data_IF_889895055003
#
_entry.id   IF_889895055003
#
_cell.length_a   1.000
_cell.length_b   1.000
_cell.length_c   1.000
_cell.angle_alpha   90.00
_cell.angle_beta   90.00
_cell.angle_gamma   90.00
#
_symmetry.space_group_name_H-M   'P 1'
#
loop_
_entity.id
_entity.type
_entity.pdbx_description
1 polymer ?
#
# COMPACT_ATOMS: atom_id res chain seq x y z
N UNK A 1 -9.23 11.06 -23.84
CA UNK A 1 -7.87 10.77 -23.77
C UNK A 1 -7.14 10.52 -22.84
N UNK A 2 -7.11 8.93 -22.84
CA UNK A 2 -6.61 8.40 -21.46
C UNK A 2 -4.92 8.45 -21.32
N UNK A 3 -4.26 8.23 -22.35
CA UNK A 3 -2.91 8.42 -22.42
C UNK A 3 -2.31 9.91 -22.16
N UNK A 4 -2.80 10.82 -22.26
CA UNK A 4 -2.30 12.32 -21.76
C UNK A 4 -1.99 12.22 -20.00
N UNK A 5 -3.13 11.84 -19.32
CA UNK A 5 -3.59 12.08 -18.05
C UNK A 5 -2.06 11.24 -17.46
N UNK A 6 -2.72 9.63 -18.17
CA UNK A 6 -1.59 8.56 -17.90
C UNK A 6 -0.05 8.94 -17.87
N UNK A 7 0.47 9.87 -18.80
CA UNK A 7 1.51 10.32 -19.14
C UNK A 7 2.18 11.53 -18.01
N UNK A 8 1.31 12.24 -17.61
CA UNK A 8 1.41 13.30 -16.72
C UNK A 8 1.86 12.84 -15.52
N UNK A 9 0.98 11.95 -15.04
CA UNK A 9 0.95 10.86 -14.39
C UNK A 9 2.34 10.00 -13.80
N UNK A 10 2.69 10.19 -14.94
CA UNK A 10 4.52 9.37 -14.60
C UNK A 10 5.24 10.26 -14.53
N UNK A 11 5.16 11.28 -15.38
CA UNK A 11 6.48 12.59 -15.11
C UNK A 11 6.02 12.91 -13.83
N UNK A 12 5.03 13.13 -12.94
CA UNK A 12 4.55 13.56 -11.99
C UNK A 12 5.26 12.69 -10.70
N UNK A 13 5.06 11.30 -11.12
CA UNK A 13 5.73 10.26 -10.41
C UNK A 13 7.30 10.19 -9.85
N UNK A 14 7.71 10.28 -11.41
CA UNK A 14 9.19 10.21 -11.94
C UNK A 14 9.95 11.47 -11.22
N UNK A 15 9.01 12.81 -11.41
CA UNK A 15 9.66 14.03 -10.52
C UNK A 15 9.45 13.82 -8.94
N UNK A 16 9.09 13.71 -8.04
CA UNK A 16 8.77 13.36 -6.65
C UNK A 16 9.76 12.07 -6.01
N UNK A 17 10.10 10.84 -6.94
CA UNK A 17 10.54 10.01 -6.63
C UNK A 17 11.87 10.02 -5.90
N UNK A 18 13.16 11.24 -6.28
CA UNK A 18 14.24 11.41 -5.43
C UNK A 18 14.03 11.83 -4.57
N UNK A 19 12.78 13.03 -3.92
CA UNK A 19 12.49 13.31 -2.32
C UNK A 19 11.92 12.38 -1.87
N UNK A 20 10.90 11.58 -2.18
CA UNK A 20 10.04 9.95 -1.49
C UNK A 20 11.29 8.69 -1.19
N UNK A 21 12.22 9.01 -1.84
CA UNK A 21 13.43 7.81 -1.63
C UNK A 21 14.50 8.80 -0.80
N UNK A 22 14.67 9.72 -0.78
CA UNK A 22 15.05 10.74 0.57
C UNK A 22 14.92 10.30 1.82
N UNK A 23 13.01 10.58 1.73
CA UNK A 23 12.25 10.38 2.97
C UNK A 23 11.92 9.00 3.62
N UNK A 24 12.12 8.45 2.77
CA UNK A 24 12.36 6.76 3.15
C UNK A 24 13.53 6.32 3.78
N UNK A 25 14.47 6.79 3.20
CA UNK A 25 15.84 6.48 4.18
C UNK A 25 15.82 7.35 5.27
N UNK A 26 15.15 8.58 5.39
CA UNK A 26 15.04 9.13 6.90
C UNK A 26 13.86 8.28 7.73
N UNK A 27 13.45 7.14 7.23
CA UNK A 27 12.73 6.37 8.24
C UNK A 27 10.79 6.92 7.71
N UNK A 28 11.15 8.20 6.80
CA UNK A 28 9.29 8.14 6.95
C UNK A 28 8.18 7.21 6.00
N UNK A 29 7.29 6.85 7.40
CA UNK A 29 6.61 5.65 6.70
C UNK A 29 5.79 5.86 5.20
N UNK A 30 5.12 7.11 5.37
CA UNK A 30 4.29 7.61 3.89
C UNK A 30 5.48 7.84 3.00
N UNK A 31 6.57 7.76 2.83
CA UNK A 31 7.33 7.87 1.53
C UNK A 31 7.89 6.31 1.35
N UNK A 32 7.98 5.20 2.48
CA UNK A 32 8.26 4.05 1.93
C UNK A 32 6.69 3.70 1.43
N UNK A 33 5.58 3.63 1.75
CA UNK A 33 4.42 3.26 1.24
C UNK A 33 4.07 4.12 -0.19
N UNK A 34 4.39 5.30 -0.54
CA UNK A 34 4.33 5.70 -1.53
C UNK A 34 5.35 5.14 -2.86
N UNK A 35 6.49 5.16 -2.08
CA UNK A 35 7.50 4.06 -3.00
C UNK A 35 6.79 2.69 -3.89
N UNK A 36 6.63 1.88 -2.74
CA UNK A 36 5.86 0.71 -2.90
C UNK A 36 5.11 0.79 -3.55
N UNK A 37 3.89 1.68 -3.49
CA UNK A 37 2.69 1.64 -4.58
C UNK A 37 3.23 2.33 -5.93
N UNK A 38 4.02 3.06 -5.87
CA UNK A 38 4.14 3.51 -7.71
C UNK A 38 5.35 2.98 -7.76
N UNK A 39 6.07 2.06 -7.61
CA UNK A 39 7.16 1.87 -7.94
C UNK A 39 7.28 0.16 -7.63
N UNK A 40 7.13 -0.78 -8.83
CA UNK A 40 7.04 -2.30 -8.17
C UNK A 40 7.96 -2.86 -7.78
N UNK A 41 7.93 -3.89 -6.68
CA UNK A 41 8.82 -4.37 -5.68
C UNK A 41 9.52 -3.07 -4.98
N UNK A 42 8.94 -2.32 -4.96
CA UNK A 42 10.14 -1.16 -4.36
C UNK A 42 10.40 -1.51 -2.93
N UNK A 43 11.38 -1.40 -1.86
CA UNK A 43 11.43 -1.50 -0.56
C UNK A 43 10.33 -2.00 0.19
N UNK A 44 10.19 -3.24 -0.33
CA UNK A 44 9.19 -4.31 0.23
C UNK A 44 9.76 -4.41 1.79
N UNK A 45 11.08 -4.56 2.16
CA UNK A 45 11.26 -5.00 3.48
C UNK A 45 11.10 -4.05 4.05
N UNK A 46 11.34 -2.74 3.70
CA UNK A 46 10.69 -1.29 4.86
C UNK A 46 9.34 -1.45 4.90
N UNK A 47 8.86 -1.88 4.02
CA UNK A 47 6.75 -1.68 3.83
C UNK A 47 6.65 -3.34 5.04
N UNK A 48 7.00 -4.46 4.91
CA UNK A 48 6.89 -5.36 5.51
C UNK A 48 7.55 -4.84 7.23
N UNK A 49 8.47 -4.20 6.96
CA UNK A 49 8.90 -3.91 8.99
C UNK A 49 7.76 -2.87 9.35
N UNK A 50 7.44 -1.43 8.64
CA UNK A 50 6.10 -0.99 9.14
C UNK A 50 5.05 -1.65 9.43
N UNK A 51 4.64 -2.77 8.35
CA UNK A 51 3.44 -3.86 8.63
C UNK A 51 3.59 -4.34 9.41
N UNK A 52 5.19 -4.65 9.89
CA UNK A 52 5.19 -5.51 11.28
C UNK A 52 5.05 -4.80 12.75
N UNK A 53 5.22 -3.50 12.28
CA UNK A 53 5.51 -3.31 13.16
C UNK A 53 3.65 -2.41 13.97
N UNK A 54 2.60 -2.67 12.82
CA UNK A 54 1.36 -1.96 13.52
C UNK A 54 0.12 -1.35 12.50
N UNK A 55 1.12 -0.67 11.20
CA UNK A 55 1.18 0.45 10.57
C UNK A 55 0.14 0.12 9.72
N UNK A 56 -1.02 0.54 9.90
CA UNK A 56 -2.44 0.00 9.08
C UNK A 56 -2.46 0.08 7.26
N UNK A 57 -1.51 1.45 7.25
CA UNK A 57 -1.60 2.28 5.94
C UNK A 57 -0.73 0.85 4.88
N UNK A 58 0.65 0.94 5.80
CA UNK A 58 1.33 -0.23 4.87
C UNK A 58 0.80 -1.65 4.91
N UNK A 59 0.20 -2.21 6.17
CA UNK A 59 -0.43 -3.54 5.91
C UNK A 59 -1.70 -4.05 4.84
N UNK A 60 -2.15 -2.71 4.15
CA UNK A 60 -2.78 -2.66 3.13
C UNK A 60 -2.15 -2.58 1.61
N UNK A 61 -1.11 -1.81 1.70
CA UNK A 61 -0.42 -1.61 1.15
C UNK A 61 0.58 -2.87 0.44
N UNK A 62 1.30 -3.54 1.17
CA UNK A 62 1.58 -4.74 1.93
C UNK A 62 0.89 -6.21 0.94
N UNK A 63 -0.35 -5.92 1.34
CA UNK A 63 -1.60 -6.91 0.62
C UNK A 63 -1.66 -6.88 -0.90
N UNK A 64 -1.64 -5.81 -1.33
CA UNK A 64 -1.44 -5.87 -2.83
C UNK A 64 -0.64 -5.54 -3.41
N UNK A 65 0.81 -5.20 -2.87
CA UNK A 65 1.89 -5.04 -3.53
C UNK A 65 2.92 -6.49 -3.52
N UNK A 66 2.49 -6.97 -2.16
CA UNK A 66 3.48 -8.45 -2.42
C UNK A 66 2.63 -9.95 -2.55
N UNK A 67 1.71 -9.36 -1.31
CA UNK A 67 0.83 -10.70 -1.34
C UNK A 67 -0.35 -10.48 -2.34
N UNK A 68 -0.42 -9.96 -3.19
CA UNK A 68 -1.71 -10.22 -4.58
C UNK A 68 -1.93 -11.36 -4.71
N UNK A 69 -1.10 -12.39 -5.07
CA UNK A 69 -1.48 -13.55 -5.55
C UNK A 69 -1.79 -14.66 -4.23
N UNK A 70 -1.39 -14.38 -2.86
CA UNK A 70 -1.45 -14.93 -1.73
C UNK A 70 -2.97 -14.56 -1.45
N UNK A 71 -4.17 -15.26 -1.64
CA UNK A 71 -5.24 -14.91 -1.09
C UNK A 71 -5.47 -14.73 0.46
N UNK A 72 -5.27 -15.89 1.50
CA UNK A 72 -5.23 -16.19 2.52
C UNK A 72 -3.99 -14.89 3.40
N UNK A 73 -2.97 -14.76 2.99
CA UNK A 73 -1.95 -13.64 3.75
C UNK A 73 -2.91 -12.24 3.11
N UNK A 74 -3.53 -12.00 1.81
CA UNK A 74 -3.23 -10.74 1.58
C UNK A 74 -5.24 -10.67 2.45
N UNK A 75 -5.76 -12.09 2.93
CA UNK A 75 -6.49 -11.10 3.55
C UNK A 75 -6.87 -10.89 5.10
N UNK A 76 -5.72 -11.91 5.39
CA UNK A 76 -5.13 -11.57 6.81
C UNK A 76 -4.79 -10.05 6.73
N UNK A 77 -4.00 -9.72 6.07
CA UNK A 77 -3.49 -8.47 6.06
C UNK A 77 -4.77 -7.28 6.00
N UNK A 78 -5.84 -7.65 4.83
CA UNK A 78 -6.64 -6.42 5.13
C UNK A 78 -7.45 -6.48 6.24
N UNK A 79 -7.78 -7.57 6.95
CA UNK A 79 -8.92 -7.15 7.99
C UNK A 79 -7.53 -6.81 9.33
N UNK A 80 -6.24 -6.91 9.47
CA UNK A 80 -5.22 -6.45 10.39
C UNK A 80 -5.18 -4.87 9.96
N UNK A 81 -5.63 -4.47 8.87
CA UNK A 81 -5.48 -2.83 8.53
C UNK A 81 -6.88 -2.46 8.77
N UNK A 82 -8.04 -3.18 8.52
CA UNK A 82 -9.31 -2.54 8.91
C UNK A 82 -9.62 -2.31 10.74
N UNK A 83 -8.85 -3.35 11.53
CA UNK A 83 -9.01 -3.18 12.77
C UNK A 83 -7.91 -2.18 13.15
N UNK A 84 -6.51 -1.40 12.42
CA UNK A 84 -5.87 -0.62 12.57
C UNK A 84 -6.70 0.66 11.59
N UNK A 85 -8.06 0.48 11.62
CA UNK A 85 -8.87 2.10 11.23
C UNK A 85 -8.70 2.36 9.78
N UNK A 86 -7.95 1.72 8.91
CA UNK A 86 -7.78 1.55 7.47
C UNK A 86 -9.32 1.90 6.68
N UNK A 87 -10.01 3.03 6.49
CA UNK A 87 -11.01 3.06 5.48
C UNK A 87 -11.44 2.04 4.50
N UNK A 88 -10.36 2.14 3.66
CA UNK A 88 -10.56 1.15 1.90
C UNK A 88 -10.76 -0.45 3.02
N UNK A 89 -10.10 -0.64 4.01
CA UNK A 89 -10.00 -1.89 4.57
C UNK A 89 -11.11 -2.58 5.18
N UNK A 90 -11.31 -1.54 5.56
CA UNK A 90 -12.90 -1.66 7.10
C UNK A 90 -14.21 -1.98 5.67
N UNK A 91 -13.85 -1.08 4.68
CA UNK A 91 -15.20 -0.65 3.56
C UNK A 91 -14.99 -2.82 3.15
N UNK A 92 -14.20 -3.36 2.71
CA UNK A 92 -13.72 -4.49 2.63
C UNK A 92 -14.32 -5.98 3.12
N UNK A 93 -13.90 -5.01 3.89
CA UNK A 93 -13.87 -6.27 5.68
C UNK A 93 -15.47 -6.27 5.64
N UNK A 94 -16.27 -5.36 6.18
CA UNK A 94 -17.48 -5.37 5.62
C UNK A 94 -18.73 -5.69 4.97
N UNK A 95 -17.96 -5.42 3.51
CA UNK A 95 -18.47 -6.29 2.51
C UNK A 95 -18.72 -7.54 2.36
N UNK A 96 -17.59 -8.26 2.55
CA UNK A 96 -17.24 -9.83 2.82
C UNK A 96 -18.16 -10.24 4.22
N UNK A 97 -18.16 -9.38 5.07
CA UNK A 97 -19.61 -10.00 5.90
C UNK A 97 -21.04 -9.80 5.42
N UNK A 98 -21.34 -8.99 4.66
CA UNK A 98 -22.86 -9.04 3.91
C UNK A 98 -23.23 -10.48 2.96
N UNK A 99 -21.94 -10.48 2.50
CA UNK A 99 -21.78 -11.63 1.24
C UNK A 99 -21.96 -12.51 1.84
N UNK A 100 -21.78 -13.08 3.20
CA UNK A 100 -21.86 -13.97 3.99
C UNK A 100 -23.48 -14.40 4.68
N UNK A 101 -24.17 -13.24 4.44
CA UNK A 101 -25.58 -13.23 5.46
C UNK A 101 -26.78 -13.63 3.86
#
# INVERSE_FOLDING_TARGET
MSWAHDYEAQIHREALEPTMRKLADQGQASAVIWLSQNFKNEDSTRLQALADAGNGEALFTLAWTKYAKDEPARESLITRAADAGVAPAIRMVQARQKSKE
#
